data_IF_275942202959
#
_entry.id   IF_275942202959
#
_cell.length_a   1.000
_cell.length_b   1.000
_cell.length_c   1.000
_cell.angle_alpha   90.00
_cell.angle_beta   90.00
_cell.angle_gamma   90.00
#
_symmetry.space_group_name_H-M   'P 1'
#
loop_
_entity.id
_entity.type
_entity.pdbx_description
1 polymer ?
#
# COMPACT_ATOMS: atom_id res chain seq x y z
N UNK A 1 9.38 3.28 -9.69
CA UNK A 1 9.20 2.72 -8.83
C UNK A 1 8.03 1.51 -8.59
N UNK A 2 7.95 0.84 -7.71
CA UNK A 2 7.29 -0.40 -7.12
C UNK A 2 7.32 -1.09 -5.66
N UNK A 3 6.68 -0.97 -4.71
CA UNK A 3 6.81 -1.15 -3.69
C UNK A 3 5.80 -2.55 -3.41
N UNK A 4 6.48 -3.25 -2.95
CA UNK A 4 5.92 -4.50 -2.35
C UNK A 4 5.29 -4.84 -0.79
N UNK A 5 4.41 -5.31 -0.73
CA UNK A 5 3.67 -5.53 0.87
C UNK A 5 3.56 -6.59 0.95
N UNK A 6 4.05 -7.32 1.48
CA UNK A 6 4.58 -9.00 2.13
C UNK A 6 5.26 -9.72 1.14
N UNK A 7 5.80 -11.04 1.01
CA UNK A 7 6.33 -11.60 0.15
C UNK A 7 6.40 -13.53 0.59
N UNK A 8 4.96 -13.19 0.25
CA UNK A 8 4.71 -15.23 1.01
C UNK A 8 5.59 -16.30 -0.39
N UNK A 9 5.52 -17.14 0.23
CA UNK A 9 6.14 -17.98 -0.68
C UNK A 9 5.81 -18.36 -1.70
N UNK A 10 4.90 -17.97 -2.43
CA UNK A 10 4.84 -18.13 -3.86
C UNK A 10 5.03 -17.24 -4.74
N UNK A 11 5.42 -15.91 -4.11
CA UNK A 11 5.73 -14.59 -4.52
C UNK A 11 6.54 -14.79 -5.78
N UNK A 12 7.84 -15.19 -5.26
CA UNK A 12 8.66 -15.24 -6.71
C UNK A 12 8.24 -16.02 -8.04
N UNK A 13 7.57 -17.10 -8.07
CA UNK A 13 6.88 -17.43 -9.09
C UNK A 13 5.57 -17.02 -9.63
N UNK A 14 4.89 -16.65 -9.10
CA UNK A 14 3.82 -16.03 -9.30
C UNK A 14 3.84 -14.43 -10.05
N UNK A 15 5.03 -13.75 -9.03
CA UNK A 15 5.32 -12.53 -9.96
C UNK A 15 5.74 -12.81 -11.86
N UNK A 16 6.00 -13.96 -11.50
CA UNK A 16 6.56 -14.15 -13.28
C UNK A 16 5.33 -14.31 -13.99
N UNK A 17 4.03 -14.47 -14.04
CA UNK A 17 2.91 -14.62 -14.54
C UNK A 17 2.15 -12.81 -14.77
N UNK A 18 3.18 -12.00 -14.14
CA UNK A 18 2.99 -10.51 -14.54
C UNK A 18 3.99 -9.74 -14.76
N UNK A 19 3.51 -8.35 -15.54
CA UNK A 19 4.44 -7.44 -15.95
C UNK A 19 5.24 -6.69 -15.17
N UNK A 20 4.86 -7.14 -13.59
CA UNK A 20 6.37 -6.45 -12.63
C UNK A 20 7.58 -7.16 -13.24
N UNK A 21 8.67 -5.67 -12.71
CA UNK A 21 9.62 -5.94 -13.53
C UNK A 21 10.48 -5.80 -11.94
N UNK A 22 11.05 -7.44 -11.46
CA UNK A 22 11.89 -7.39 -10.23
C UNK A 22 12.88 -6.03 -9.92
N UNK A 23 13.84 -5.72 -10.88
CA UNK A 23 14.55 -4.27 -11.06
C UNK A 23 14.23 -3.20 -10.88
N UNK A 24 13.15 -2.82 -10.87
CA UNK A 24 12.02 -1.44 -10.23
C UNK A 24 11.45 -2.09 -9.04
N UNK A 25 11.59 -2.71 -8.29
CA UNK A 25 11.26 -2.98 -6.95
C UNK A 25 12.14 -2.25 -6.07
N UNK A 26 11.50 -1.27 -5.38
CA UNK A 26 12.81 -0.61 -4.53
C UNK A 26 12.44 0.12 -3.16
N UNK A 27 11.27 -0.47 -2.59
CA UNK A 27 10.75 -1.02 -1.30
C UNK A 27 10.11 -2.37 -0.99
N UNK A 28 10.22 -3.00 -0.06
CA UNK A 28 9.33 -4.14 0.28
C UNK A 28 9.00 -3.62 1.71
N UNK A 29 7.97 -3.80 2.20
CA UNK A 29 7.47 -3.85 3.70
C UNK A 29 6.92 -5.31 3.63
N UNK A 30 7.57 -5.39 5.16
CA UNK A 30 6.97 -6.46 6.07
C UNK A 30 6.01 -5.95 6.81
N UNK A 31 4.68 -6.95 6.72
CA UNK A 31 3.62 -6.25 7.51
C UNK A 31 4.10 -6.97 8.97
N UNK A 32 4.42 -8.60 9.07
CA UNK A 32 4.44 -9.48 10.60
C UNK A 32 5.63 -10.47 9.91
N UNK A 33 6.27 -11.17 10.64
CA UNK A 33 6.81 -12.19 10.82
C UNK A 33 6.97 -13.20 10.19
N UNK A 34 5.18 -13.80 10.18
CA UNK A 34 5.13 -15.29 9.69
C UNK A 34 5.21 -15.85 8.19
N UNK A 35 5.33 -17.25 8.52
CA UNK A 35 5.64 -17.58 7.46
C UNK A 35 5.25 -17.20 6.11
N UNK A 36 4.10 -17.45 5.63
CA UNK A 36 3.31 -16.87 4.62
C UNK A 36 3.16 -15.37 4.07
N UNK A 37 3.92 -14.59 4.77
CA UNK A 37 4.44 -13.29 5.03
C UNK A 37 5.67 -12.92 4.44
N UNK A 38 6.71 -13.91 4.57
CA UNK A 38 8.01 -13.50 4.30
C UNK A 38 9.11 -14.71 3.80
N UNK A 39 8.05 -16.25 3.37
CA UNK A 39 9.19 -16.99 2.57
C UNK A 39 9.25 -16.77 1.92
N UNK A 40 8.89 -16.55 1.06
CA UNK A 40 9.05 -16.03 -0.28
C UNK A 40 10.42 -14.61 -0.31
N UNK A 41 11.05 -13.77 0.42
CA UNK A 41 11.73 -13.11 0.56
C UNK A 41 13.11 -13.77 -0.05
N UNK A 42 13.90 -14.81 0.46
CA UNK A 42 15.05 -14.87 0.11
C UNK A 42 15.56 -15.33 -1.32
N UNK A 43 14.11 -16.43 -1.95
CA UNK A 43 14.28 -16.40 -3.34
C UNK A 43 14.04 -15.39 -4.21
N UNK A 44 13.10 -14.43 -3.89
CA UNK A 44 12.57 -13.05 -4.10
C UNK A 44 13.80 -12.43 -4.23
N UNK A 45 14.56 -11.84 -3.64
CA UNK A 45 15.96 -11.07 -3.22
C UNK A 45 16.80 -11.63 -4.07
N UNK A 46 17.33 -12.82 -4.46
CA UNK A 46 18.37 -13.24 -5.34
C UNK A 46 17.99 -13.75 -6.67
N UNK A 47 16.68 -13.68 -7.19
CA UNK A 47 15.98 -13.30 -8.28
C UNK A 47 16.03 -11.96 -8.70
N UNK A 48 15.96 -10.81 -7.99
CA UNK A 48 16.18 -9.87 -8.27
C UNK A 48 17.51 -8.92 -8.87
N UNK A 49 18.40 -9.65 -8.56
CA UNK A 49 20.34 -9.65 -8.86
C UNK A 49 20.24 -10.19 -10.21
N UNK A 50 19.22 -11.06 -10.45
CA UNK A 50 19.78 -11.52 -12.03
C UNK A 50 18.22 -10.76 -12.87
N UNK A 51 17.49 -9.99 -12.52
CA UNK A 51 16.34 -9.76 -13.36
C UNK A 51 16.22 -7.80 -13.26
N UNK A 52 17.22 -7.82 -13.50
CA UNK A 52 17.79 -5.98 -13.83
C UNK A 52 17.74 -5.15 -11.98
N UNK A 53 17.95 -5.54 -11.43
CA UNK A 53 18.32 -4.90 -9.83
C UNK A 53 19.64 -4.76 -9.57
N UNK A 54 20.37 -5.48 -10.60
CA UNK A 54 22.05 -5.30 -9.79
C UNK A 54 22.24 -3.97 -9.72
N UNK A 55 23.55 -3.57 -9.18
CA UNK A 55 23.40 -2.22 -8.06
C UNK A 55 22.43 -0.90 -7.88
N UNK A 56 21.21 -1.88 -7.87
CA UNK A 56 20.20 -0.66 -7.47
C UNK A 56 19.23 -0.88 -6.42
N UNK A 57 20.03 0.13 -5.26
CA UNK A 57 19.71 -0.41 -4.14
C UNK A 57 18.23 -0.71 -3.70
N UNK A 58 18.12 -1.12 -2.66
CA UNK A 58 16.88 -2.13 -2.06
C UNK A 58 16.81 -1.58 -0.28
N UNK A 59 14.93 -1.00 -0.30
CA UNK A 59 15.06 -0.67 1.06
C UNK A 59 13.77 -1.69 1.44
N UNK A 60 14.09 -2.85 2.40
CA UNK A 60 13.57 -3.41 3.47
C UNK A 60 13.41 -2.76 4.78
N UNK A 61 11.30 -2.49 4.77
CA UNK A 61 10.93 -2.23 5.71
C UNK A 61 10.29 -3.12 6.57
N UNK A 62 10.07 -3.56 7.65
CA UNK A 62 9.05 -4.57 8.76
C UNK A 62 9.55 -4.99 10.29
N UNK A 63 9.11 -5.77 10.65
CA UNK A 63 9.41 -6.05 12.01
C UNK A 63 10.90 -5.93 12.43
N UNK A 64 11.00 -6.25 14.15
CA UNK A 64 12.42 -6.83 14.05
C UNK A 64 12.48 -8.65 13.86
N UNK A 65 13.60 -8.48 13.42
CA UNK A 65 14.35 -9.96 13.49
C UNK A 65 14.03 -10.19 11.64
N UNK A 66 13.39 -9.07 10.93
CA UNK A 66 13.57 -9.22 9.70
C UNK A 66 14.82 -9.04 9.09
N UNK A 67 15.54 -8.25 9.27
CA UNK A 67 17.04 -8.39 8.92
C UNK A 67 18.26 -9.90 9.08
N UNK A 68 17.81 -10.79 10.72
CA UNK A 68 18.54 -11.65 10.95
C UNK A 68 17.73 -12.60 10.21
N UNK A 69 16.42 -12.80 9.80
CA UNK A 69 15.91 -13.84 9.12
C UNK A 69 16.55 -13.79 7.73
N UNK A 70 16.69 -12.74 7.02
CA UNK A 70 17.08 -12.43 5.65
C UNK A 70 18.69 -12.65 5.57
N UNK A 71 19.78 -12.23 6.78
CA UNK A 71 21.37 -12.23 6.77
C UNK A 71 21.69 -13.64 6.76
N UNK A 72 20.52 -14.16 7.79
CA UNK A 72 21.00 -15.55 8.00
C UNK A 72 20.18 -16.63 6.68
N UNK A 73 19.18 -16.66 6.22
CA UNK A 73 18.75 -17.56 4.92
C UNK A 73 20.02 -17.50 3.84
N UNK A 74 20.24 -15.91 3.32
CA UNK A 74 21.20 -15.76 2.70
C UNK A 74 22.60 -16.38 2.84
N UNK A 75 23.39 -16.19 3.91
CA UNK A 75 24.56 -16.88 4.82
C UNK A 75 24.60 -18.26 4.38
N UNK A 76 23.49 -19.12 4.68
CA UNK A 76 23.33 -20.53 5.25
C UNK A 76 22.83 -21.51 3.83
N UNK A 77 22.62 -20.33 2.39
CA UNK A 77 22.19 -20.60 1.14
C UNK A 77 23.34 -20.29 0.32
N UNK A 78 24.41 -19.68 1.42
CA UNK A 78 26.09 -19.28 0.43
C UNK A 78 25.11 -18.07 -1.05
N UNK A 79 24.13 -17.68 -0.92
CA UNK A 79 23.53 -16.91 -1.93
C UNK A 79 23.92 -15.18 -1.79
N UNK A 80 24.66 -14.46 -2.79
CA UNK A 80 24.97 -13.26 -3.25
C UNK A 80 24.21 -12.20 -4.13
N UNK A 81 24.10 -11.43 -3.53
CA UNK A 81 23.21 -10.21 -4.00
C UNK A 81 23.92 -9.36 -4.41
N UNK A 82 23.69 -8.55 -5.96
CA UNK A 82 24.27 -7.67 -6.48
C UNK A 82 24.12 -6.83 -6.53
N UNK A 83 23.36 -6.16 -5.30
CA UNK A 83 22.74 -5.06 -4.90
C UNK A 83 22.60 -4.25 -3.14
N UNK A 84 22.89 -2.99 -2.75
CA UNK A 84 22.69 -3.31 -1.41
C UNK A 84 21.50 -2.86 -0.74
N UNK A 85 20.83 -3.49 0.08
CA UNK A 85 19.98 -3.58 0.82
C UNK A 85 20.42 -2.76 2.01
N UNK A 86 19.13 -1.83 2.33
CA UNK A 86 18.90 -0.81 3.44
C UNK A 86 17.91 -1.91 4.56
N UNK A 87 17.88 -2.02 5.37
CA UNK A 87 17.26 -2.93 6.34
C UNK A 87 16.43 -1.07 7.50
N UNK A 88 15.05 -1.51 7.61
CA UNK A 88 14.59 -0.33 8.75
C UNK A 88 13.31 -1.41 9.75
N UNK A 89 13.98 -1.85 10.48
CA UNK A 89 12.98 -2.46 11.45
C UNK A 89 12.27 -1.39 11.89
N UNK A 90 10.87 -1.49 12.41
CA UNK A 90 10.28 -0.33 12.78
C UNK A 90 9.35 -1.30 13.87
N UNK A 91 8.95 0.31 14.78
CA UNK A 91 8.34 -0.19 15.91
C UNK A 91 6.85 0.34 15.61
N UNK A 92 6.34 0.25 16.78
CA UNK A 92 4.73 1.39 16.99
C UNK A 92 4.64 2.37 16.84
N UNK A 93 4.33 3.50 15.91
CA UNK A 93 4.76 5.06 15.62
C UNK A 93 5.42 5.09 14.06
N UNK A 94 6.06 4.33 13.55
CA UNK A 94 6.84 4.54 12.51
C UNK A 94 6.56 5.68 11.40
N UNK A 95 7.25 6.51 11.06
CA UNK A 95 7.09 7.16 9.76
C UNK A 95 8.00 7.34 9.24
N UNK A 96 7.70 6.77 7.69
CA UNK A 96 9.00 7.03 6.57
C UNK A 96 8.67 7.89 5.65
N UNK A 97 9.82 9.21 4.81
CA UNK A 97 8.91 9.78 3.93
C UNK A 97 10.13 9.53 2.67
N UNK A 98 9.25 9.33 1.80
CA UNK A 98 10.05 8.99 -0.05
C UNK A 98 9.54 9.56 -1.11
N UNK A 99 10.34 10.35 -2.06
CA UNK A 99 9.84 11.29 -3.07
C UNK A 99 8.67 11.82 -2.56
N UNK A 100 8.49 12.23 -1.96
CA UNK A 100 6.74 13.05 -1.24
C UNK A 100 5.46 12.10 -0.96
N UNK A 101 6.36 10.92 -0.58
CA UNK A 101 5.08 9.99 -0.30
C UNK A 101 5.29 9.79 1.42
N UNK A 102 4.22 9.99 2.48
CA UNK A 102 4.58 9.38 3.56
C UNK A 102 3.74 7.89 4.30
N UNK A 103 4.96 7.55 4.89
CA UNK A 103 4.35 6.47 4.61
C UNK A 103 4.20 6.21 6.70
N UNK A 104 3.25 5.86 7.07
CA UNK A 104 3.01 5.62 8.89
C UNK A 104 2.04 4.17 8.61
N UNK A 105 2.99 3.65 10.06
CA UNK A 105 3.11 2.33 10.49
C UNK A 105 2.36 2.46 12.11
N UNK A 106 1.34 1.23 12.45
CA UNK A 106 0.77 1.07 13.67
C UNK A 106 0.73 -0.08 14.05
N UNK A 107 0.71 -0.69 15.11
CA UNK A 107 0.87 -2.14 15.83
C UNK A 107 -0.95 -2.04 15.97
N UNK A 108 -0.91 -3.38 15.22
CA UNK A 108 -1.80 -4.76 15.23
C UNK A 108 -2.00 -5.67 16.15
N UNK A 109 -3.43 -5.97 16.71
CA UNK A 109 -3.69 -6.96 17.45
C UNK A 109 -3.58 -8.31 16.87
N UNK A 110 -2.45 -9.11 16.78
CA UNK A 110 -2.50 -10.32 16.10
C UNK A 110 -1.57 -11.56 17.31
N UNK A 111 -1.23 -12.92 16.96
CA UNK A 111 -0.40 -13.39 17.61
C UNK A 111 0.94 -13.12 18.05
N UNK A 112 1.49 -12.41 16.85
CA UNK A 112 2.90 -11.72 16.54
C UNK A 112 2.92 -10.27 16.50
N UNK A 113 3.87 -8.96 16.60
CA UNK A 113 4.24 -7.92 16.37
C UNK A 113 3.56 -7.84 14.64
N UNK A 114 2.44 -7.25 14.69
CA UNK A 114 1.92 -7.18 13.24
C UNK A 114 1.78 -6.04 12.99
N UNK A 115 1.69 -4.99 11.94
CA UNK A 115 1.56 -3.63 11.55
C UNK A 115 0.87 -3.35 10.43
N UNK A 116 -0.06 -2.03 10.24
CA UNK A 116 -0.79 -1.96 9.12
C UNK A 116 0.00 -0.70 8.50
N UNK A 117 0.16 -0.48 7.27
CA UNK A 117 0.64 0.80 6.97
C UNK A 117 -0.19 1.81 6.07
N UNK A 118 -0.61 3.04 6.25
CA UNK A 118 -0.97 4.12 6.06
C UNK A 118 0.03 5.13 4.96
N UNK A 119 -0.23 4.96 3.50
CA UNK A 119 0.96 5.86 2.63
C UNK A 119 -0.36 6.60 2.04
N UNK A 120 0.52 8.25 1.96
CA UNK A 120 -0.17 9.42 1.77
C UNK A 120 0.70 9.94 0.32
N UNK A 121 0.34 9.89 -0.52
CA UNK A 121 0.94 10.21 -1.42
C UNK A 121 0.65 11.72 -1.63
N UNK A 122 1.76 12.29 -2.46
CA UNK A 122 2.23 13.68 -2.42
C UNK A 122 0.74 14.81 -2.64
N UNK A 123 0.56 15.67 -2.65
CA UNK A 123 0.04 16.54 -2.92
C UNK A 123 0.48 17.14 -4.05
N UNK A 124 -1.09 17.23 -5.18
CA UNK A 124 -0.88 17.71 -6.25
C UNK A 124 -1.18 19.31 -6.45
N UNK A 125 -0.37 20.14 -7.51
CA UNK A 125 -0.66 21.56 -7.74
C UNK A 125 -2.30 21.37 -8.07
N UNK A 126 -2.83 22.61 -7.31
CA UNK A 126 -4.21 23.67 -8.20
C UNK A 126 -4.55 23.36 -9.45
N UNK A 127 -5.68 22.85 -9.61
CA UNK A 127 -5.62 23.33 -11.76
C UNK A 127 -5.83 24.31 -11.65
N UNK A 128 -4.95 24.98 -13.07
CA UNK A 128 -4.78 26.56 -13.12
C UNK A 128 -6.12 26.69 -14.30
N UNK A 129 -5.90 28.30 -13.54
CA UNK A 129 -7.36 28.89 -14.24
C UNK A 129 -6.80 29.59 -15.49
N UNK A 130 -6.76 28.60 -16.25
CA UNK A 130 -6.89 29.67 -17.91
C UNK A 130 -7.19 30.77 -17.96
N UNK A 131 -8.43 31.30 -17.96
CA UNK A 131 -9.15 32.18 -17.61
C UNK A 131 -8.18 33.48 -17.28
N UNK A 132 -7.98 33.39 -16.32
CA UNK A 132 -7.03 34.55 -15.79
C UNK A 132 -5.27 35.01 -15.76
N UNK A 133 -5.32 33.13 -16.51
CA UNK A 133 -3.55 33.38 -17.34
C UNK A 133 -4.15 33.95 -18.97
N UNK A 134 -4.90 33.85 -19.63
CA UNK A 134 -5.29 34.81 -20.80
C UNK A 134 -5.60 36.10 -20.57
N UNK A 135 -6.10 36.60 -19.54
CA UNK A 135 -6.36 37.71 -19.23
C UNK A 135 -4.91 38.79 -18.89
N UNK A 136 -4.12 37.52 -18.46
CA UNK A 136 -2.54 38.36 -18.70
C UNK A 136 -2.00 38.94 -20.30
N UNK A 137 -2.29 37.72 -21.24
CA UNK A 137 -1.99 37.36 -22.63
C UNK A 137 -0.81 36.50 -22.36
N UNK A 138 -1.44 35.72 -21.57
CA UNK A 138 -0.40 34.06 -20.92
C UNK A 138 -0.95 32.96 -22.04
N UNK A 139 -0.68 32.60 -22.96
CA UNK A 139 -1.73 31.79 -23.92
C UNK A 139 -1.14 29.89 -23.12
N UNK A 140 -1.58 29.12 -23.52
CA UNK A 140 -1.29 27.46 -22.95
C UNK A 140 -0.45 26.77 -23.27
N UNK A 141 1.07 26.73 -22.35
CA UNK A 141 2.04 26.43 -23.39
C UNK A 141 2.98 25.74 -22.11
N UNK A 142 4.12 25.93 -22.47
CA UNK A 142 5.37 25.38 -21.59
C UNK A 142 4.91 26.07 -20.06
N UNK A 143 5.07 27.01 -20.38
CA UNK A 143 4.79 28.24 -19.21
C UNK A 143 4.08 28.25 -17.93
N UNK A 144 2.75 27.09 -18.39
CA UNK A 144 1.23 26.74 -17.41
C UNK A 144 2.45 25.70 -16.61
N UNK A 145 3.31 25.24 -16.91
CA UNK A 145 4.21 24.28 -15.67
C UNK A 145 4.90 24.80 -14.72
N UNK A 146 5.59 26.38 -15.12
CA UNK A 146 6.03 27.25 -13.88
C UNK A 146 4.97 27.74 -13.06
N UNK A 147 3.96 28.26 -13.59
CA UNK A 147 2.35 28.20 -13.08
C UNK A 147 2.15 27.46 -11.76
N UNK A 148 2.23 25.96 -12.18
CA UNK A 148 2.17 25.45 -11.50
C UNK A 148 2.84 24.58 -10.68
N UNK A 149 4.10 24.91 -10.79
CA UNK A 149 5.13 24.16 -10.14
C UNK A 149 5.90 24.90 -8.95
N UNK A 150 5.70 26.09 -9.30
CA UNK A 150 6.59 27.21 -8.27
C UNK A 150 5.41 28.25 -7.89
N UNK A 151 6.26 29.22 -6.57
CA UNK A 151 5.00 29.90 -6.00
C UNK A 151 4.94 31.30 -6.58
N UNK A 152 5.79 31.45 -7.85
CA UNK A 152 5.78 32.62 -8.60
C UNK A 152 6.30 32.22 -9.87
N UNK A 153 5.81 33.11 -11.13
CA UNK A 153 6.24 33.08 -12.60
C UNK A 153 6.91 34.44 -13.13
N UNK A 154 7.70 34.50 -13.88
CA UNK A 154 7.58 35.94 -14.51
C UNK A 154 7.02 35.55 -15.75
N UNK A 155 6.33 36.49 -16.45
CA UNK A 155 6.09 36.91 -17.53
C UNK A 155 5.79 38.44 -17.79
N UNK A 156 6.15 38.65 -19.58
CA UNK A 156 6.21 39.91 -19.76
C UNK A 156 7.09 40.88 -19.02
N UNK A 157 8.31 40.86 -18.32
CA UNK A 157 9.21 41.12 -17.38
C UNK A 157 8.42 41.85 -15.83
N UNK A 158 7.27 40.89 -15.96
CA UNK A 158 6.64 40.61 -14.02
C UNK A 158 6.36 40.35 -13.47
N UNK A 159 6.27 39.63 -11.86
CA UNK A 159 6.68 38.41 -11.51
C UNK A 159 5.09 38.54 -10.61
N UNK A 160 4.74 37.41 -11.00
CA UNK A 160 3.00 36.83 -10.68
C UNK A 160 2.98 35.80 -9.26
N UNK A 161 2.18 36.22 -8.64
CA UNK A 161 1.79 34.87 -8.08
C UNK A 161 1.25 33.78 -8.50
N UNK A 162 1.63 32.64 -8.39
CA UNK A 162 1.11 31.28 -9.12
C UNK A 162 -0.65 31.06 -8.32
N UNK A 163 -0.13 31.42 -6.92
CA UNK A 163 -1.44 30.92 -6.12
C UNK A 163 -2.79 31.75 -6.81
N UNK A 164 -2.61 32.75 -7.58
CA UNK A 164 -3.73 33.72 -7.81
C UNK A 164 -3.96 33.08 -8.93
N UNK A 165 -3.90 32.44 -9.94
CA UNK A 165 -3.63 31.69 -11.62
C UNK A 165 -3.59 30.29 -10.88
N UNK A 166 -4.18 29.31 -10.15
CA UNK A 166 -4.70 28.33 -9.63
C UNK A 166 -5.22 28.15 -8.35
N UNK A 167 -5.86 27.03 -8.62
CA UNK A 167 -6.82 26.53 -7.40
C UNK A 167 -6.04 26.10 -5.67
N UNK A 168 -6.53 25.73 -5.19
CA UNK A 168 -5.99 25.00 -3.56
C UNK A 168 -5.30 23.63 -4.57
N UNK A 169 -3.66 23.48 -3.98
CA UNK A 169 -3.31 22.00 -4.13
C UNK A 169 -4.55 21.09 -3.99
N UNK A 170 -4.32 19.86 -3.89
CA UNK A 170 -5.16 18.60 -3.83
C UNK A 170 -4.46 17.66 -3.05
N UNK A 171 -4.67 17.21 -2.02
CA UNK A 171 -4.64 16.13 -1.41
C UNK A 171 -4.09 14.78 -2.34
N UNK A 172 -2.76 13.91 -2.23
CA UNK A 172 -2.91 13.18 -3.16
C UNK A 172 -3.74 11.76 -2.17
N UNK A 173 -4.14 10.80 -2.92
CA UNK A 173 -5.04 9.61 -2.57
C UNK A 173 -3.85 8.86 -1.45
N UNK A 174 -4.66 8.19 -0.58
CA UNK A 174 -4.04 7.82 0.55
C UNK A 174 -4.85 6.13 0.55
N UNK A 175 -3.49 5.43 0.69
CA UNK A 175 -3.85 4.07 0.67
C UNK A 175 -3.46 3.33 1.84
N UNK A 176 -4.17 2.75 2.73
CA UNK A 176 -3.89 1.57 3.94
C UNK A 176 -3.81 0.22 3.36
N UNK A 177 -2.89 -0.58 4.11
CA UNK A 177 -2.67 -1.86 3.99
C UNK A 177 -2.46 -2.64 5.24
N UNK A 178 -2.96 -3.34 5.54
CA UNK A 178 -3.11 -3.66 6.79
C UNK A 178 -2.68 -5.22 7.10
N UNK A 179 -1.57 -6.17 7.66
CA UNK A 179 -1.44 -7.37 8.02
C UNK A 179 -2.41 -7.90 8.80
N UNK A 180 -2.25 -9.10 9.04
CA UNK A 180 -3.30 -9.93 10.22
C UNK A 180 -3.64 -9.27 11.32
N UNK A 181 -4.69 -9.44 11.77
CA UNK A 181 -5.16 -8.52 12.55
C UNK A 181 -7.00 -9.19 13.52
N UNK A 182 -6.48 -9.04 14.62
CA UNK A 182 -8.33 -8.98 14.99
C UNK A 182 -8.80 -7.72 15.33
N UNK A 183 -9.74 -6.89 15.08
CA UNK A 183 -10.10 -5.74 15.70
C UNK A 183 -9.57 -4.69 16.51
N UNK A 184 -8.63 -3.86 16.40
CA UNK A 184 -8.16 -2.84 17.31
C UNK A 184 -8.20 -1.51 17.04
N UNK A 185 -8.04 -0.50 18.16
CA UNK A 185 -8.45 1.13 18.06
C UNK A 185 -7.25 1.67 16.52
N UNK A 186 -6.16 0.98 16.63
CA UNK A 186 -5.02 1.44 15.72
C UNK A 186 -5.43 1.00 14.01
N UNK A 187 -6.27 0.18 13.94
CA UNK A 187 -7.01 0.10 12.26
C UNK A 187 -7.70 1.34 12.40
N UNK A 188 -8.41 1.93 12.92
CA UNK A 188 -9.57 2.84 12.73
C UNK A 188 -8.26 4.78 12.45
N UNK A 189 -7.13 4.63 13.31
CA UNK A 189 -6.48 5.51 12.85
C UNK A 189 -5.59 5.60 11.65
N UNK A 190 -5.01 4.25 11.46
CA UNK A 190 -5.05 4.08 10.03
C UNK A 190 -6.23 4.82 8.63
N UNK A 191 -6.98 3.51 8.66
CA UNK A 191 -8.30 3.62 8.22
C UNK A 191 -8.71 4.93 7.74
N UNK A 192 -8.50 6.16 8.65
CA UNK A 192 -9.38 7.53 8.78
C UNK A 192 -9.13 8.01 7.00
N UNK A 193 -10.80 8.58 6.47
CA UNK A 193 -10.34 8.56 5.07
C UNK A 193 -9.43 8.57 4.08
N UNK A 194 -8.96 7.25 4.30
CA UNK A 194 -8.51 6.19 2.87
C UNK A 194 -9.32 5.95 1.88
N UNK A 195 -8.66 6.23 0.76
CA UNK A 195 -9.29 6.46 -0.76
C UNK A 195 -9.38 4.67 -1.12
N UNK A 196 -8.35 4.18 -0.45
CA UNK A 196 -8.08 2.75 -0.52
C UNK A 196 -8.03 1.59 0.66
N UNK A 197 -8.54 1.31 0.77
CA UNK A 197 -7.92 -0.19 2.04
C UNK A 197 -7.86 -1.78 1.49
N UNK A 198 -6.39 -2.07 1.83
CA UNK A 198 -6.48 -3.39 1.65
C UNK A 198 -6.63 -4.18 3.36
N UNK A 199 -7.21 -5.09 3.18
CA UNK A 199 -7.88 -5.66 4.57
C UNK A 199 -7.65 -7.26 4.11
N UNK A 200 -7.29 -7.80 5.42
CA UNK A 200 -7.52 -9.10 5.65
C UNK A 200 -9.32 -9.40 6.44
N UNK A 201 -9.71 -10.19 5.39
CA UNK A 201 -10.74 -11.25 6.30
C UNK A 201 -10.97 -12.63 6.37
N UNK A 202 -9.87 -13.34 6.93
CA UNK A 202 -9.88 -14.80 7.30
C UNK A 202 -10.97 -15.07 7.30
N UNK A 203 -11.80 -14.87 7.87
CA UNK A 203 -13.58 -15.26 8.13
C UNK A 203 -14.46 -14.75 7.04
N UNK A 204 -15.30 -14.93 6.34
CA UNK A 204 -16.16 -14.03 5.66
C UNK A 204 -17.51 -14.90 5.80
N UNK A 205 -17.79 -15.70 6.68
CA UNK A 205 -18.99 -16.23 6.78
C UNK A 205 -19.01 -17.00 8.58
N UNK A 206 -19.69 -17.38 9.03
CA UNK A 206 -20.00 -18.10 10.04
C UNK A 206 -19.40 -17.14 11.36
N UNK A 207 -18.74 -18.11 12.21
CA UNK A 207 -18.12 -17.70 13.60
C UNK A 207 -16.84 -16.98 13.85
N UNK A 208 -17.79 -15.31 14.10
CA UNK A 208 -16.72 -14.84 14.78
C UNK A 208 -15.80 -15.02 15.80
N UNK A 209 -16.13 -15.68 17.17
CA UNK A 209 -15.37 -16.01 17.63
C UNK A 209 -14.34 -16.83 17.24
N UNK A 210 -14.37 -17.65 16.42
CA UNK A 210 -12.99 -18.00 15.25
C UNK A 210 -11.79 -17.02 15.05
N UNK A 211 -12.61 -16.08 14.29
CA UNK A 211 -11.61 -15.36 14.04
C UNK A 211 -10.84 -14.69 15.01
N UNK A 212 -11.82 -14.10 16.26
CA UNK A 212 -11.32 -13.90 17.18
C UNK A 212 -10.09 -14.74 17.64
N UNK A 213 -10.43 -16.00 18.44
CA UNK A 213 -9.45 -16.95 18.92
C UNK A 213 -8.28 -17.21 17.85
N UNK A 214 -8.46 -16.86 16.79
CA UNK A 214 -7.39 -17.03 15.78
C UNK A 214 -6.65 -15.53 15.52
N UNK A 215 -6.52 -14.50 16.28
CA UNK A 215 -6.36 -13.32 16.01
C UNK A 215 -6.46 -12.71 14.41
N UNK A 216 -7.93 -13.22 14.05
CA UNK A 216 -7.89 -12.45 12.99
C UNK A 216 -9.01 -11.86 12.70
N UNK A 217 -9.28 -11.55 11.48
CA UNK A 217 -11.01 -10.26 11.11
C UNK A 217 -11.90 -11.49 10.56
N UNK A 218 -12.96 -11.06 11.07
CA UNK A 218 -14.18 -11.53 10.19
C UNK A 218 -14.93 -10.28 9.67
N UNK A 219 -15.50 -10.35 8.24
CA UNK A 219 -15.58 -9.59 7.12
C UNK A 219 -16.94 -8.60 8.14
N UNK A 220 -17.97 -8.92 8.90
CA UNK A 220 -18.67 -7.86 9.44
C UNK A 220 -17.45 -6.94 10.29
N UNK A 221 -16.63 -7.34 10.70
CA UNK A 221 -15.81 -6.25 11.66
C UNK A 221 -14.97 -5.39 10.65
N UNK A 222 -14.44 -5.99 9.32
CA UNK A 222 -13.82 -5.14 8.63
C UNK A 222 -14.99 -4.28 7.89
N UNK A 223 -15.97 -4.35 7.38
CA UNK A 223 -17.41 -3.65 6.94
C UNK A 223 -17.43 -2.16 7.87
N UNK A 224 -17.32 -3.07 9.22
CA UNK A 224 -17.45 -1.80 10.45
C UNK A 224 -16.71 -0.80 10.68
N UNK A 225 -15.26 -1.61 10.36
CA UNK A 225 -14.17 -0.48 10.24
C UNK A 225 -14.32 0.68 8.94
N UNK A 226 -14.35 -0.23 7.89
CA UNK A 226 -15.04 0.86 6.85
C UNK A 226 -15.77 1.87 6.65
N UNK A 227 -16.92 1.74 7.48
CA UNK A 227 -17.89 2.46 7.76
C UNK A 227 -17.74 3.39 8.49
N UNK A 228 -17.13 3.18 9.53
CA UNK A 228 -16.47 4.52 10.79
C UNK A 228 -15.33 5.22 9.94
N UNK A 229 -14.55 4.64 9.55
CA UNK A 229 -13.38 5.53 9.39
C UNK A 229 -13.26 6.04 7.84
N UNK A 230 -14.80 5.93 7.07
CA UNK A 230 -15.29 6.73 5.69
C UNK A 230 -14.06 6.25 4.73
N UNK A 231 -13.63 4.84 4.74
CA UNK A 231 -13.12 4.35 3.33
C UNK A 231 -14.07 4.23 2.46
N UNK A 232 -13.45 4.89 1.11
CA UNK A 232 -13.84 4.93 -0.28
C UNK A 232 -14.44 3.65 -1.05
N UNK A 233 -12.96 3.00 -0.90
CA UNK A 233 -12.89 1.30 -1.70
C UNK A 233 -12.17 0.34 -0.75
N UNK A 234 -12.80 -0.59 -0.47
CA UNK A 234 -11.61 -1.94 0.14
C UNK A 234 -11.82 -3.25 -0.64
N UNK A 235 -10.21 -3.90 -0.79
CA UNK A 235 -10.33 -4.42 -1.28
C UNK A 235 -9.66 -5.63 -0.32
N UNK A 236 -10.56 -6.86 0.07
CA UNK A 236 -10.74 -7.93 0.71
C UNK A 236 -9.52 -8.96 0.15
N UNK A 237 -8.45 -9.20 1.13
CA UNK A 237 -7.61 -10.37 0.96
C UNK A 237 -7.70 -11.44 2.00
N UNK A 238 -6.58 -12.26 1.85
CA UNK A 238 -6.14 -13.48 3.06
C UNK A 238 -7.45 -14.24 3.44
N UNK A 239 -8.30 -14.48 2.47
CA UNK A 239 -9.17 -15.56 3.03
C UNK A 239 -8.84 -16.77 3.46
N UNK A 240 -9.26 -17.93 4.38
CA UNK A 240 -9.21 -18.81 4.69
C UNK A 240 -9.15 -19.72 3.53
N UNK A 241 -8.30 -20.28 3.77
CA UNK A 241 -8.39 -21.55 2.82
C UNK A 241 -9.55 -22.92 2.67
N UNK A 242 -10.57 -22.87 3.89
CA UNK A 242 -11.82 -23.67 3.78
C UNK A 242 -12.81 -23.13 3.00
N UNK A 243 -12.65 -22.11 2.69
CA UNK A 243 -13.58 -21.15 1.23
C UNK A 243 -12.85 -22.00 0.42
N UNK A 244 -13.74 -22.59 -1.01
CA UNK A 244 -13.37 -22.87 -1.86
C UNK A 244 -14.15 -21.70 -3.14
N UNK A 245 -13.62 -21.44 -4.06
CA UNK A 245 -14.00 -20.53 -4.81
C UNK A 245 -15.53 -20.57 -5.08
N UNK A 246 -16.12 -21.91 -5.74
CA UNK A 246 -17.73 -21.52 -4.84
C UNK A 246 -18.38 -20.94 -3.76
N UNK A 247 -17.66 -20.99 -3.12
CA UNK A 247 -18.15 -20.45 -1.46
C UNK A 247 -17.75 -19.32 -1.37
N UNK A 248 -16.79 -18.41 -2.05
CA UNK A 248 -16.54 -17.33 -2.00
C UNK A 248 -18.01 -16.65 -2.93
N UNK A 249 -17.54 -17.13 -4.54
CA UNK A 249 -18.54 -16.26 -5.37
C UNK A 249 -20.25 -16.12 -4.84
N UNK A 250 -20.93 -17.45 -3.67
CA UNK A 250 -21.89 -17.31 -3.31
C UNK A 250 -21.87 -16.24 -1.67
N UNK A 251 -21.14 -16.23 -1.02
CA UNK A 251 -20.78 -14.97 0.33
C UNK A 251 -20.71 -13.68 -0.81
N UNK A 252 -19.80 -13.86 -1.90
CA UNK A 252 -19.90 -12.45 -2.14
C UNK A 252 -21.45 -11.69 -2.52
N UNK A 253 -21.56 -12.86 -3.56
CA UNK A 253 -23.32 -12.65 -3.99
C UNK A 253 -23.94 -12.02 -2.73
N UNK A 254 -24.36 -12.85 -1.59
CA UNK A 254 -24.92 -12.62 -0.51
C UNK A 254 -24.44 -11.08 0.15
N UNK A 255 -23.56 -10.98 0.32
CA UNK A 255 -22.98 -9.75 0.94
C UNK A 255 -23.02 -8.73 0.33
N UNK A 256 -22.98 -8.52 -1.48
CA UNK A 256 -23.74 -7.34 -1.99
C UNK A 256 -25.07 -7.49 -2.15
N UNK A 257 -25.89 -8.25 -1.92
CA UNK A 257 -27.12 -8.05 -2.29
C UNK A 257 -27.57 -7.38 -0.61
N UNK A 258 -27.09 -7.21 0.84
CA UNK A 258 -27.00 -6.64 1.67
C UNK A 258 -27.49 -5.21 1.88
N UNK A 259 -28.73 -4.63 2.21
CA UNK A 259 -28.85 -3.02 2.33
C UNK A 259 -27.77 -2.50 3.15
N UNK A 260 -27.02 -1.55 2.33
CA UNK A 260 -25.90 -0.77 3.24
C UNK A 260 -24.54 -1.47 3.13
N UNK A 261 -24.19 -2.29 2.22
CA UNK A 261 -23.11 -2.80 2.29
C UNK A 261 -21.89 -2.07 1.92
N UNK A 262 -20.77 -2.03 2.29
CA UNK A 262 -19.80 -1.31 1.57
C UNK A 262 -19.58 -1.37 0.35
N UNK A 263 -18.74 0.06 0.01
CA UNK A 263 -18.01 -0.14 -1.41
C UNK A 263 -16.44 -1.23 -1.15
N UNK A 264 -16.75 -2.58 -1.35
CA UNK A 264 -15.61 -3.51 -1.42
C UNK A 264 -15.50 -4.72 -2.31
N UNK A 265 -14.24 -5.60 -2.25
CA UNK A 265 -14.00 -6.34 -3.08
C UNK A 265 -12.97 -7.38 -2.85
N UNK A 266 -13.63 -8.41 -3.20
CA UNK A 266 -12.56 -9.37 -3.05
C UNK A 266 -12.00 -9.40 -3.66
N UNK A 267 -10.25 -9.66 -3.77
CA UNK A 267 -9.20 -9.71 -4.65
C UNK A 267 -8.81 -11.52 -4.96
N UNK A 268 -8.62 -11.36 -5.95
CA UNK A 268 -7.57 -12.46 -6.58
C UNK A 268 -6.14 -12.51 -6.93
N UNK A 269 -5.63 -13.81 -6.82
CA UNK A 269 -4.27 -13.33 -7.24
C UNK A 269 -4.87 -12.50 -8.99
N UNK A 270 -3.42 -11.63 -9.30
CA UNK A 270 -3.00 -10.88 -10.74
C UNK A 270 -4.16 -10.05 -10.41
N UNK A 271 -4.79 -9.52 -9.89
CA UNK A 271 -6.02 -8.43 -9.91
C UNK A 271 -5.16 -7.20 -9.82
N UNK A 272 -5.57 -6.47 -10.77
CA UNK A 272 -4.56 -5.27 -10.59
C UNK A 272 -5.69 -3.97 -10.83
N UNK A 273 -5.97 -3.19 -9.93
CA UNK A 273 -6.97 -1.80 -10.24
C UNK A 273 -6.09 -0.27 -10.16
N UNK A 274 -6.78 0.47 -11.22
CA UNK A 274 -6.41 2.01 -11.26
C UNK A 274 -7.28 2.71 -10.56
N UNK A 275 -6.64 3.55 -9.78
CA UNK A 275 -7.54 4.85 -8.91
C UNK A 275 -6.89 6.27 -9.14
#
# INVERSE_FOLDING_TARGET
>A
SIWLFDVGEGTQHQILHHSIKLGKVDHIFITHMHGDHIFGLPGLLTSRSFQGGEDKPLTLIGPTGLQQFIETALKLSESHLNYPITYIEIDNNFTYHHNGFTVSSRLLNHGIPSYGYRIEAPTTPGTIDVTALKAIGLEPGPKYQEVKMFDTFEYNNQIYLSKDFKGPAKPGPIVTIFGDTKPCDNEYILAENADIMIHEATYIDGDKILANNYHHSHIDDVFRLIYQSNVKKSFITHLSNRYNLEDIEEINRALKEMKDTPNFEFVKDFDTFKF
#
